data_IF_178689700180
#
_entry.id   IF_178689700180
#
_cell.length_a   1.000
_cell.length_b   1.000
_cell.length_c   1.000
_cell.angle_alpha   90.00
_cell.angle_beta   90.00
_cell.angle_gamma   90.00
#
_symmetry.space_group_name_H-M   'P 1'
#
loop_
_entity.id
_entity.type
_entity.pdbx_description
1 polymer ?
#
# COMPACT_ATOMS: atom_id res chain seq x y z
N UNK A 1 3.70 -22.00 16.29
CA UNK A 1 4.46 -20.72 15.20
C UNK A 1 3.07 -19.93 15.31
N UNK A 2 3.79 -18.27 16.42
CA UNK A 2 2.81 -17.17 16.40
C UNK A 2 2.21 -17.19 15.02
N UNK A 3 1.14 -15.96 14.76
CA UNK A 3 1.04 -15.28 13.81
C UNK A 3 1.78 -14.34 13.55
N UNK A 4 2.13 -13.76 14.44
CA UNK A 4 3.08 -13.31 14.04
C UNK A 4 4.37 -13.29 13.23
N UNK A 5 4.91 -14.47 13.80
CA UNK A 5 5.86 -15.14 13.52
C UNK A 5 5.88 -15.60 11.89
N UNK A 6 4.68 -16.27 11.39
CA UNK A 6 3.77 -16.73 10.02
C UNK A 6 4.18 -15.34 9.29
N UNK A 7 3.26 -14.33 9.83
CA UNK A 7 3.44 -13.17 8.13
C UNK A 7 4.67 -12.33 8.56
N UNK A 8 5.43 -12.28 9.39
CA UNK A 8 6.99 -11.87 9.30
C UNK A 8 8.13 -13.31 8.41
N UNK A 9 7.55 -14.22 8.59
CA UNK A 9 8.30 -15.28 7.67
C UNK A 9 8.10 -15.13 6.51
N UNK A 10 6.55 -14.91 5.95
CA UNK A 10 6.11 -14.80 4.87
C UNK A 10 7.13 -13.41 4.42
N UNK A 11 6.75 -12.26 5.09
CA UNK A 11 7.58 -10.84 4.86
C UNK A 11 9.21 -11.48 4.04
N UNK A 12 9.70 -12.20 5.20
CA UNK A 12 11.28 -12.51 4.22
C UNK A 12 11.44 -13.11 3.18
N UNK A 13 10.23 -14.57 2.90
CA UNK A 13 10.65 -15.02 1.79
C UNK A 13 10.00 -14.35 0.67
N UNK A 14 8.70 -12.82 0.29
CA UNK A 14 8.50 -11.93 -0.15
C UNK A 14 9.98 -11.25 -0.83
N UNK A 15 10.19 -10.61 0.05
CA UNK A 15 12.05 -9.49 0.08
C UNK A 15 12.81 -10.59 -0.47
N UNK A 16 12.73 -12.27 -0.36
CA UNK A 16 13.95 -12.93 -1.16
C UNK A 16 13.70 -12.94 -2.68
N UNK A 17 11.84 -13.51 -2.81
CA UNK A 17 11.41 -13.45 -4.13
C UNK A 17 11.54 -12.30 -4.81
N UNK A 18 11.60 -10.89 -4.61
CA UNK A 18 11.29 -9.75 -5.19
C UNK A 18 12.32 -9.63 -5.86
N UNK A 19 13.52 -9.47 -6.05
CA UNK A 19 14.63 -9.76 -6.97
C UNK A 19 14.75 -10.12 -7.64
N UNK A 20 14.74 -11.29 -7.43
CA UNK A 20 14.61 -12.81 -8.62
C UNK A 20 13.32 -12.25 -9.58
N UNK A 21 11.88 -12.04 -8.78
CA UNK A 21 11.39 -11.66 -9.51
C UNK A 21 11.16 -10.56 -10.94
N UNK A 22 11.65 -9.44 -10.24
CA UNK A 22 12.16 -8.32 -10.77
C UNK A 22 12.59 -8.43 -12.00
N UNK A 23 14.12 -9.04 -11.99
CA UNK A 23 14.88 -9.69 -12.94
C UNK A 23 14.49 -10.26 -14.03
N UNK A 24 13.71 -11.16 -13.79
CA UNK A 24 12.98 -12.43 -14.78
C UNK A 24 12.30 -11.27 -15.29
N UNK A 25 11.74 -10.28 -14.81
CA UNK A 25 10.78 -9.51 -15.60
C UNK A 25 11.11 -8.65 -16.79
N UNK A 26 12.11 -7.88 -15.83
CA UNK A 26 13.34 -7.48 -16.97
C UNK A 26 14.06 -8.35 -17.69
N UNK A 27 14.09 -9.40 -17.69
CA UNK A 27 14.56 -10.21 -18.84
C UNK A 27 13.67 -10.67 -19.80
N UNK A 28 12.70 -10.84 -19.61
CA UNK A 28 11.38 -11.47 -20.24
C UNK A 28 10.57 -10.70 -20.80
N UNK A 29 10.22 -9.70 -20.49
CA UNK A 29 9.10 -8.42 -21.14
C UNK A 29 9.98 -7.70 -22.13
N UNK A 30 8.94 -7.10 -22.79
CA UNK A 30 9.08 -6.22 -23.65
C UNK A 30 9.31 -4.76 -22.85
N UNK A 31 10.69 -3.81 -23.26
CA UNK A 31 10.66 -2.68 -22.97
C UNK A 31 9.30 -2.07 -22.59
N UNK A 32 8.62 -1.67 -21.56
CA UNK A 32 7.21 -0.59 -20.95
C UNK A 32 7.34 0.48 -21.97
N UNK A 33 7.68 1.10 -22.76
CA UNK A 33 7.87 2.11 -23.62
C UNK A 33 7.14 1.40 -25.11
N UNK A 34 7.24 0.11 -25.38
CA UNK A 34 6.80 -0.78 -26.63
C UNK A 34 5.90 -1.18 -26.56
N UNK A 35 5.67 -1.96 -25.06
CA UNK A 35 4.66 -2.53 -24.79
C UNK A 35 3.77 -2.49 -23.02
N UNK A 36 3.59 -1.14 -22.72
CA UNK A 36 2.86 -0.56 -21.95
C UNK A 36 1.68 -1.66 -20.98
N UNK A 37 0.51 -2.15 -22.08
CA UNK A 37 0.04 -3.49 -22.15
C UNK A 37 0.37 -4.79 -20.85
N UNK A 38 1.16 -5.36 -22.02
CA UNK A 38 1.65 -6.44 -21.12
C UNK A 38 2.34 -6.10 -19.78
N UNK A 39 3.38 -5.24 -19.47
CA UNK A 39 3.92 -4.97 -18.65
C UNK A 39 3.13 -4.57 -17.24
N UNK A 40 1.83 -3.49 -17.51
CA UNK A 40 0.60 -4.08 -16.98
C UNK A 40 0.12 -4.81 -16.25
N UNK A 41 -0.12 -5.48 -16.94
CA UNK A 41 -0.85 -7.34 -16.99
C UNK A 41 0.43 -7.80 -16.65
N UNK A 42 1.10 -7.96 -16.34
CA UNK A 42 2.65 -8.76 -16.02
C UNK A 42 3.01 -8.27 -14.29
N UNK A 43 2.20 -7.00 -14.13
CA UNK A 43 2.48 -6.22 -12.62
C UNK A 43 1.41 -6.27 -11.95
N UNK A 44 0.35 -6.93 -12.33
CA UNK A 44 -0.72 -7.10 -11.67
C UNK A 44 -0.89 -8.77 -11.47
N UNK A 45 -0.37 -9.26 -12.14
CA UNK A 45 -0.24 -10.58 -12.26
C UNK A 45 0.61 -11.09 -10.81
N UNK A 46 2.09 -10.58 -10.94
CA UNK A 46 2.95 -10.68 -9.62
C UNK A 46 2.24 -10.02 -8.49
N UNK A 47 1.48 -8.98 -8.83
CA UNK A 47 0.90 -8.20 -6.92
C UNK A 47 -0.11 -9.60 -6.79
N UNK A 48 -0.92 -10.45 -7.53
CA UNK A 48 -1.99 -11.41 -7.55
C UNK A 48 -0.77 -12.28 -6.55
N UNK A 49 0.08 -12.85 -7.19
CA UNK A 49 1.05 -14.04 -7.03
C UNK A 49 1.74 -13.82 -5.75
N UNK A 50 2.42 -12.49 -5.59
CA UNK A 50 2.90 -12.48 -4.04
C UNK A 50 2.29 -11.85 -3.14
N UNK A 51 1.18 -10.95 -3.40
CA UNK A 51 0.47 -10.25 -1.86
C UNK A 51 -0.49 -11.36 -1.98
N UNK A 52 -1.66 -11.41 -3.41
CA UNK A 52 -3.44 -12.03 -3.13
C UNK A 52 -2.85 -13.83 -2.69
N UNK A 53 -2.27 -14.41 -3.16
CA UNK A 53 -2.01 -16.22 -2.76
C UNK A 53 -1.34 -15.88 -1.45
N UNK A 54 -0.50 -15.28 -1.15
CA UNK A 54 -0.24 -15.24 0.23
C UNK A 54 -1.04 -14.78 1.35
N UNK A 55 -1.87 -14.09 1.18
CA UNK A 55 -3.02 -13.11 1.84
C UNK A 55 -3.96 -14.72 2.11
N UNK A 56 -4.64 -14.96 1.24
CA UNK A 56 -5.31 -16.56 1.04
C UNK A 56 -4.78 -17.35 1.59
N UNK A 57 -3.26 -17.86 1.43
CA UNK A 57 -2.95 -19.06 2.40
C UNK A 57 -2.46 -18.52 4.06
N UNK A 58 -2.18 -16.99 4.45
CA UNK A 58 -2.46 -16.42 5.41
C UNK A 58 -3.51 -16.68 6.77
N UNK A 59 -4.75 -16.57 5.59
CA UNK A 59 -6.38 -15.70 6.15
C UNK A 59 -6.64 -16.38 7.35
N UNK A 60 -7.05 -17.93 7.17
CA UNK A 60 -6.97 -18.68 8.57
C UNK A 60 -6.26 -18.47 10.30
N UNK A 61 -5.41 -17.67 9.90
CA UNK A 61 -4.32 -17.73 10.47
C UNK A 61 -3.98 -16.18 11.31
N UNK A 62 -5.53 -15.60 10.76
CA UNK A 62 -5.02 -13.80 11.11
C UNK A 62 -6.67 -13.56 11.57
N UNK A 63 -6.72 -13.27 12.90
CA UNK A 63 -8.14 -13.47 13.93
C UNK A 63 -8.11 -11.99 15.07
N UNK A 64 -7.23 -11.43 14.65
CA UNK A 64 -7.62 -9.82 15.04
C UNK A 64 -9.30 -9.50 14.94
N UNK A 65 -9.86 -9.66 15.99
CA UNK A 65 -11.08 -8.84 15.32
C UNK A 65 -11.55 -7.51 15.67
N UNK A 66 -11.02 -7.15 14.55
CA UNK A 66 -11.07 -5.58 14.58
C UNK A 66 -12.59 -5.29 15.04
N UNK A 67 -13.31 -4.16 15.71
CA UNK A 67 -14.55 -3.42 15.47
C UNK A 67 -14.94 -3.50 14.28
N UNK A 68 -16.01 -4.33 13.65
CA UNK A 68 -16.71 -4.50 12.43
C UNK A 68 -17.88 -3.58 12.55
N UNK A 69 -18.18 -2.68 11.65
CA UNK A 69 -19.47 -1.80 11.88
C UNK A 69 -20.30 -2.93 10.56
N UNK A 70 -21.63 -2.64 11.26
CA UNK A 70 -22.78 -3.31 10.52
C UNK A 70 -22.81 -3.51 8.83
N UNK A 71 -22.51 -1.76 8.52
CA UNK A 71 -22.41 -1.50 7.40
C UNK A 71 -20.77 -1.40 6.60
N UNK A 72 -20.74 -1.31 5.06
CA UNK A 72 -19.63 -1.04 4.75
C UNK A 72 -19.37 0.33 4.18
N UNK A 73 -20.43 0.70 3.48
CA UNK A 73 -20.76 1.86 3.14
C UNK A 73 -19.95 2.68 3.49
N UNK A 74 -20.59 3.32 4.93
CA UNK A 74 -19.49 4.72 4.85
C UNK A 74 -17.98 4.76 5.06
N UNK A 75 -17.97 3.56 5.67
CA UNK A 75 -16.15 3.26 5.53
C UNK A 75 -15.59 3.30 4.16
N UNK A 76 -16.44 2.93 3.11
CA UNK A 76 -16.12 3.14 1.72
C UNK A 76 -16.03 4.22 1.12
N UNK A 77 -17.40 5.08 1.89
CA UNK A 77 -17.40 6.42 1.23
C UNK A 77 -15.92 7.49 1.37
N UNK A 78 -15.66 7.29 3.05
CA UNK A 78 -14.69 7.77 3.75
C UNK A 78 -13.49 7.54 3.56
N UNK A 79 -13.17 5.98 2.54
CA UNK A 79 -11.92 5.99 1.94
C UNK A 79 -12.29 6.71 0.58
N UNK A 80 -12.88 6.52 -0.11
CA UNK A 80 -12.78 7.48 -1.39
C UNK A 80 -12.39 9.20 -1.36
N UNK A 81 -13.42 9.59 -0.16
CA UNK A 81 -13.06 11.04 0.04
C UNK A 81 -11.32 10.90 0.74
N UNK A 82 -11.15 10.34 1.44
CA UNK A 82 -9.94 10.35 1.66
C UNK A 82 -8.87 9.87 0.85
N UNK A 83 -8.94 9.43 -0.30
CA UNK A 83 -8.13 9.08 -1.75
C UNK A 83 -7.76 10.45 -2.51
N UNK A 84 -9.26 10.98 -2.84
CA UNK A 84 -9.09 12.17 -2.99
C UNK A 84 -7.89 13.49 -2.58
N UNK A 85 -8.51 13.66 -1.51
CA UNK A 85 -8.02 14.77 -0.84
C UNK A 85 -6.28 13.68 -0.36
N UNK A 86 -5.92 12.80 -0.26
CA UNK A 86 -4.38 12.55 -0.17
C UNK A 86 -4.12 12.85 -1.57
N UNK A 87 -4.56 12.72 -2.36
CA UNK A 87 -3.64 12.75 -4.13
C UNK A 87 -3.92 14.19 -4.53
N UNK A 88 -4.39 15.30 -3.86
CA UNK A 88 -4.39 16.69 -4.03
C UNK A 88 -3.38 17.22 -3.16
N UNK A 89 -3.14 16.53 -2.05
CA UNK A 89 -2.38 16.53 -0.83
C UNK A 89 -1.04 16.82 -1.20
N UNK A 90 -0.66 15.42 -1.72
CA UNK A 90 0.41 14.71 -1.97
C UNK A 90 0.97 15.17 -3.12
N UNK A 91 0.74 15.42 -4.16
CA UNK A 91 0.57 15.77 -5.76
C UNK A 91 2.15 16.53 -5.61
N UNK A 92 1.71 17.71 -5.02
CA UNK A 92 3.02 19.09 -5.29
C UNK A 92 4.18 18.19 -4.13
N UNK A 93 3.99 17.85 -3.12
CA UNK A 93 4.93 17.29 -2.10
C UNK A 93 6.10 16.34 -2.86
N UNK A 94 5.41 15.77 -3.50
CA UNK A 94 5.89 14.50 -4.44
C UNK A 94 6.75 15.18 -5.35
N UNK A 95 6.32 16.32 -6.44
CA UNK A 95 6.96 17.20 -7.26
C UNK A 95 7.99 17.81 -6.55
N UNK A 96 7.54 18.95 -5.25
CA UNK A 96 9.00 19.19 -4.65
C UNK A 96 10.25 18.36 -4.59
N UNK A 97 9.60 17.07 -3.68
CA UNK A 97 10.57 15.63 -3.55
C UNK A 97 11.63 15.11 -4.48
N UNK A 98 11.24 14.83 -6.16
CA UNK A 98 11.34 14.85 -7.17
C UNK A 98 12.43 15.68 -7.54
N UNK A 99 12.10 16.98 -7.34
CA UNK A 99 13.09 17.95 -7.59
C UNK A 99 14.07 18.15 -6.83
N UNK A 100 13.80 18.20 -5.48
CA UNK A 100 15.16 18.40 -5.07
C UNK A 100 15.88 16.90 -4.79
N UNK A 101 15.48 15.86 -5.15
CA UNK A 101 16.64 14.67 -5.25
C UNK A 101 17.13 14.66 -6.76
N UNK A 102 16.30 15.43 -7.14
CA UNK A 102 16.95 15.19 -8.88
C UNK A 102 16.17 14.00 -9.32
N UNK A 103 15.43 13.22 -9.26
CA UNK A 103 14.49 11.96 -9.69
C UNK A 103 13.64 11.85 -10.43
N UNK A 104 13.66 11.40 -11.49
CA UNK A 104 12.18 10.91 -12.47
C UNK A 104 11.06 10.59 -12.03
N UNK A 105 10.27 11.08 -12.35
CA UNK A 105 9.14 10.80 -11.98
C UNK A 105 8.02 9.58 -12.23
N UNK A 106 7.75 8.27 -11.43
CA UNK A 106 7.22 7.51 -12.35
C UNK A 106 6.32 7.19 -13.53
N UNK A 107 6.32 7.05 -14.50
CA UNK A 107 5.25 7.74 -16.16
C UNK A 107 4.55 6.50 -15.41
N UNK A 108 3.13 7.07 -15.84
CA UNK A 108 2.14 5.94 -16.20
C UNK A 108 1.59 6.05 -17.88
N UNK A 109 1.57 4.73 -18.34
CA UNK A 109 0.97 4.84 -19.96
C UNK A 109 -0.32 5.13 -19.80
N UNK A 110 -0.37 5.73 -20.77
CA UNK A 110 -1.38 6.57 -21.42
C UNK A 110 -1.67 5.91 -22.47
N UNK A 111 -3.18 5.89 -22.08
CA UNK A 111 -3.94 5.01 -22.93
C UNK A 111 -4.53 5.11 -24.64
N UNK A 112 -4.29 4.66 -24.99
CA UNK A 112 -4.53 4.94 -26.69
C UNK A 112 -6.00 5.10 -27.58
N UNK A 113 -6.93 4.34 -26.44
CA UNK A 113 -8.45 4.26 -26.38
C UNK A 113 -9.17 3.87 -25.32
N UNK A 114 -10.25 3.41 -25.10
CA UNK A 114 -11.69 3.14 -24.07
C UNK A 114 -10.52 1.57 -23.78
N UNK A 115 -10.25 0.61 -24.57
CA UNK A 115 -9.60 -0.80 -24.11
C UNK A 115 -9.02 -0.57 -23.63
N UNK A 116 -7.52 -0.05 -23.97
CA UNK A 116 -6.35 0.18 -23.40
C UNK A 116 -7.14 0.82 -21.87
N UNK A 117 -7.82 1.94 -22.25
CA UNK A 117 -8.12 2.40 -20.70
C UNK A 117 -8.37 1.61 -20.10
N UNK A 118 -9.43 0.63 -19.99
CA UNK A 118 -10.15 -0.42 -19.19
C UNK A 118 -9.25 -1.36 -18.56
N UNK A 119 -7.99 -2.11 -19.25
CA UNK A 119 -7.08 -2.67 -18.81
C UNK A 119 -6.12 -2.01 -18.29
N UNK A 120 -5.61 -0.90 -17.97
CA UNK A 120 -4.78 -0.05 -17.36
C UNK A 120 -5.66 -0.31 -16.11
N UNK A 121 -7.13 0.74 -16.02
CA UNK A 121 -7.59 0.97 -14.61
C UNK A 121 -7.87 -0.53 -13.88
N UNK A 122 -8.12 -2.06 -14.73
CA UNK A 122 -8.04 -2.69 -13.91
C UNK A 122 -6.76 -3.47 -13.65
N UNK A 123 -5.66 -3.13 -14.11
CA UNK A 123 -4.15 -3.92 -14.28
C UNK A 123 -3.38 -2.79 -12.77
N UNK A 124 -3.75 -1.85 -13.33
CA UNK A 124 -2.78 -0.46 -12.30
C UNK A 124 -3.72 0.15 -11.32
N UNK A 125 -5.19 -0.17 -11.28
CA UNK A 125 -6.23 0.28 -9.74
C UNK A 125 -6.93 -1.09 -9.04
N UNK A 126 -7.77 -1.64 -9.81
CA UNK A 126 -8.27 -2.62 -9.28
C UNK A 126 -7.26 -3.78 -8.62
N UNK A 127 -6.89 -4.56 -9.68
CA UNK A 127 -5.73 -5.76 -8.86
C UNK A 127 -5.32 -5.14 -7.94
N UNK A 128 -4.12 -4.37 -8.25
CA UNK A 128 -3.45 -3.88 -6.83
C UNK A 128 -4.30 -3.92 -5.53
N UNK A 129 -5.05 -2.64 -5.54
CA UNK A 129 -6.03 -2.23 -4.66
C UNK A 129 -6.21 -3.57 -4.00
N UNK A 130 -6.65 -4.38 -4.14
CA UNK A 130 -7.69 -5.61 -3.36
C UNK A 130 -6.44 -6.72 -2.57
N UNK A 131 -5.17 -6.83 -4.47
CA UNK A 131 -4.37 -7.83 -3.20
C UNK A 131 -3.51 -7.36 -2.52
N UNK A 132 -3.23 -6.15 -2.46
CA UNK A 132 -2.44 -5.56 -1.72
C UNK A 132 -2.74 -5.16 -0.28
N UNK A 133 -4.57 -4.65 -0.10
CA UNK A 133 -4.72 -4.16 0.99
C UNK A 133 -5.24 -5.51 1.65
N UNK A 134 -5.94 -6.41 0.85
CA UNK A 134 -6.03 -8.17 1.47
C UNK A 134 -4.58 -8.55 2.21
N UNK A 135 -3.58 -8.37 1.82
CA UNK A 135 -1.98 -8.87 2.16
C UNK A 135 -1.90 -7.63 3.06
N UNK A 136 -1.80 -6.23 2.80
CA UNK A 136 -1.39 -5.56 3.72
C UNK A 136 -1.85 -5.54 4.94
N UNK A 137 -2.72 -4.72 4.95
CA UNK A 137 -4.24 -4.76 5.60
C UNK A 137 -4.91 -5.71 6.52
N UNK A 138 -5.74 -6.59 5.72
CA UNK A 138 -5.91 -7.71 5.82
C UNK A 138 -4.91 -9.13 6.82
N UNK A 139 -4.03 -9.36 6.47
CA UNK A 139 -3.08 -10.16 6.44
C UNK A 139 -2.19 -9.33 7.64
N UNK A 140 -0.98 -8.85 6.90
CA UNK A 140 0.02 -8.73 7.82
C UNK A 140 -0.27 -7.56 9.22
N UNK A 141 -0.56 -6.19 8.88
CA UNK A 141 -1.00 -5.80 9.64
C UNK A 141 -1.73 -6.42 10.83
N UNK A 142 -2.60 -7.22 10.83
CA UNK A 142 -3.56 -8.18 11.85
C UNK A 142 -2.46 -9.01 12.70
N UNK A 143 -1.89 -9.84 11.61
CA UNK A 143 -0.91 -10.78 12.61
C UNK A 143 -0.07 -10.03 13.27
N UNK A 144 0.56 -8.77 12.46
CA UNK A 144 1.52 -8.15 13.70
C UNK A 144 0.87 -7.51 15.02
N UNK A 145 -0.41 -7.27 14.55
CA UNK A 145 -0.82 -6.79 15.81
C UNK A 145 -1.43 -7.96 16.91
N UNK A 146 -1.37 -9.34 16.83
CA UNK A 146 -1.65 -10.35 17.52
C UNK A 146 0.12 -10.08 18.41
N UNK A 147 1.18 -10.23 18.06
CA UNK A 147 1.93 -9.83 18.60
C UNK A 147 3.13 -8.97 19.08
N UNK A 148 2.79 -7.66 18.43
CA UNK A 148 3.61 -6.68 18.86
C UNK A 148 2.45 -5.24 19.26
N UNK A 149 2.96 -4.42 19.68
CA UNK A 149 2.47 -2.80 20.12
C UNK A 149 1.92 -2.68 18.67
N UNK A 150 0.50 -1.53 18.79
CA UNK A 150 -0.08 -1.25 17.53
C UNK A 150 0.55 -0.34 16.68
N UNK A 151 1.90 0.47 17.23
CA UNK A 151 2.62 1.69 17.04
C UNK A 151 3.70 0.79 15.97
N UNK A 152 4.05 -0.49 16.43
CA UNK A 152 4.79 -1.05 16.01
C UNK A 152 4.47 -1.55 14.70
N UNK A 153 2.98 -2.15 14.95
CA UNK A 153 2.62 -2.75 13.46
C UNK A 153 2.42 -1.61 12.71
N UNK A 154 2.00 -0.60 13.06
CA UNK A 154 1.88 0.52 11.67
C UNK A 154 3.05 1.20 10.91
N UNK A 155 4.03 1.05 11.89
CA UNK A 155 5.20 1.41 11.28
C UNK A 155 5.75 0.14 10.29
N UNK A 156 5.64 -1.12 10.83
CA UNK A 156 6.05 -2.33 10.15
C UNK A 156 5.63 -2.53 8.78
N UNK A 157 3.93 -2.34 9.14
CA UNK A 157 3.11 -2.53 7.82
C UNK A 157 3.29 -1.35 6.53
N UNK A 158 3.80 -0.06 7.42
CA UNK A 158 3.86 0.69 6.48
C UNK A 158 5.17 0.60 6.00
N UNK A 159 6.63 0.42 6.67
CA UNK A 159 7.83 0.29 6.05
C UNK A 159 7.64 -0.94 5.11
N UNK A 160 7.48 -1.94 4.97
CA UNK A 160 7.13 -3.00 3.90
C UNK A 160 6.42 -2.52 2.95
N UNK A 161 5.20 -1.81 3.47
CA UNK A 161 5.01 -1.16 1.87
C UNK A 161 4.92 -0.41 0.89
N UNK A 162 5.93 0.38 2.06
CA UNK A 162 7.11 1.12 1.28
C UNK A 162 8.05 0.19 0.27
N UNK A 163 8.89 -0.35 0.98
CA UNK A 163 10.01 -1.04 0.53
C UNK A 163 9.53 -1.47 -0.56
N UNK A 164 8.10 -2.71 -0.50
CA UNK A 164 7.67 -3.75 -2.00
C UNK A 164 7.53 -2.88 -3.24
N UNK A 165 7.37 -1.34 -3.00
CA UNK A 165 7.05 -0.76 -4.37
C UNK A 165 8.49 -0.54 -4.65
N UNK A 166 9.63 -0.07 -4.42
CA UNK A 166 10.52 0.27 -5.20
C UNK A 166 10.93 1.06 -5.57
N UNK A 167 10.48 2.40 -5.17
CA UNK A 167 10.40 3.41 -6.20
C UNK A 167 10.93 4.48 -5.09
N UNK A 168 11.85 5.34 -5.15
CA UNK A 168 12.27 6.77 -4.29
C UNK A 168 11.48 8.19 -5.09
N UNK A 169 11.04 8.24 -6.21
CA UNK A 169 10.45 9.24 -6.62
C UNK A 169 8.81 9.56 -6.04
N UNK A 170 7.53 8.30 -5.44
CA UNK A 170 6.78 8.35 -5.12
C UNK A 170 6.74 8.58 -3.77
N UNK A 171 7.98 8.30 -2.82
CA UNK A 171 8.03 7.98 -1.37
C UNK A 171 7.54 8.77 -0.36
N UNK A 172 7.37 9.96 -0.40
CA UNK A 172 6.23 11.00 0.40
C UNK A 172 4.72 10.09 0.04
N UNK A 173 4.23 10.12 -0.86
CA UNK A 173 2.83 9.57 -1.18
C UNK A 173 2.73 8.35 -0.72
N UNK A 174 3.49 7.46 -0.92
CA UNK A 174 3.45 5.82 -0.46
C UNK A 174 4.01 5.75 1.02
N UNK A 175 4.38 6.28 1.70
CA UNK A 175 4.28 6.52 3.16
C UNK A 175 3.14 7.28 3.34
N UNK A 176 2.19 8.32 3.12
CA UNK A 176 1.22 9.05 3.80
C UNK A 176 0.14 8.23 3.47
N UNK A 177 0.28 7.55 1.58
CA UNK A 177 -1.07 6.67 1.56
C UNK A 177 -0.96 5.57 2.68
N UNK A 178 0.10 4.66 2.43
CA UNK A 178 -0.22 3.63 3.85
C UNK A 178 -0.61 3.93 4.86
N UNK A 179 -0.17 4.96 5.91
CA UNK A 179 -0.34 5.20 7.10
C UNK A 179 -2.10 5.47 6.72
N UNK A 180 -3.00 6.46 5.64
CA UNK A 180 -4.29 6.78 6.09
C UNK A 180 -5.20 5.45 5.80
N UNK A 181 -4.25 4.47 4.44
CA UNK A 181 -5.05 3.04 4.92
C UNK A 181 -4.94 2.07 5.94
N UNK A 182 -3.87 1.96 6.74
CA UNK A 182 -3.67 1.57 7.68
C UNK A 182 -4.84 2.45 8.98
N UNK A 183 -4.55 3.31 9.02
CA UNK A 183 -5.59 4.51 9.83
C UNK A 183 -7.08 3.94 9.41
N UNK A 184 -7.36 3.93 8.26
CA UNK A 184 -9.00 3.73 7.83
C UNK A 184 -9.45 2.31 8.03
N UNK A 185 -8.69 1.21 7.96
CA UNK A 185 -8.72 -0.27 8.50
C UNK A 185 -8.89 -0.10 10.45
N UNK A 186 -7.84 0.32 10.76
CA UNK A 186 -8.19 0.87 12.16
C UNK A 186 -9.26 0.87 12.49
N UNK A 187 -9.60 2.29 12.11
CA UNK A 187 -10.73 3.01 12.39
C UNK A 187 -12.34 2.16 12.61
N UNK A 188 -11.83 1.70 11.06
CA UNK A 188 -13.14 0.73 10.53
C UNK A 188 -13.77 -0.27 10.83
N UNK A 189 -12.38 -1.25 10.43
CA UNK A 189 -12.18 -3.18 10.85
C UNK A 189 -12.58 -3.70 9.64
N UNK A 190 -12.86 -2.37 8.49
CA UNK A 190 -12.97 -3.17 7.34
C UNK A 190 -11.95 -3.10 5.87
N UNK A 191 -11.74 -4.17 5.61
CA UNK A 191 -10.59 -4.17 3.99
C UNK A 191 -11.38 -3.62 3.41
N UNK A 192 -12.63 -3.77 2.92
CA UNK A 192 -13.04 -3.06 1.56
C UNK A 192 -12.78 -1.62 1.98
N UNK A 193 -13.23 -0.94 2.98
CA UNK A 193 -12.73 0.61 3.15
C UNK A 193 -11.14 0.66 2.76
N UNK A 194 -10.74 0.06 2.66
CA UNK A 194 -9.24 0.74 2.52
C UNK A 194 -8.99 0.09 1.00
N UNK A 195 -9.14 -0.93 0.70
CA UNK A 195 -9.02 -1.06 -0.66
C UNK A 195 -10.22 -0.13 -1.46
N UNK A 196 -10.84 0.64 -1.42
CA UNK A 196 -11.83 1.64 -2.03
C UNK A 196 -10.66 2.60 -2.26
N UNK A 197 -10.46 2.93 -0.65
CA UNK A 197 -9.66 4.04 -0.85
C UNK A 197 -8.44 4.15 -1.39
N UNK A 198 -7.73 2.71 -2.09
CA UNK A 198 -6.41 2.50 -2.36
C UNK A 198 -6.78 2.62 -4.20
N UNK A 199 -7.64 2.07 -4.26
CA UNK A 199 -8.59 1.36 -5.72
C UNK A 199 -8.90 3.34 -6.46
N UNK A 200 -9.60 4.26 -5.48
CA UNK A 200 -9.72 5.71 -5.83
C UNK A 200 -8.21 6.17 -6.11
N UNK A 201 -7.09 5.75 -4.97
CA UNK A 201 -6.24 6.88 -5.42
C UNK A 201 -5.22 6.52 -6.50
N UNK A 202 -5.22 5.21 -6.83
CA UNK A 202 -4.63 4.32 -8.32
C UNK A 202 -5.37 5.72 -9.41
N UNK A 203 -7.12 4.82 -9.23
CA UNK A 203 -7.31 5.43 -10.75
C UNK A 203 -7.02 7.17 -10.35
N UNK A 204 -7.11 7.67 -9.22
CA UNK A 204 -6.65 9.58 -9.68
C UNK A 204 -5.56 9.51 -10.15
N UNK A 205 -4.47 8.78 -10.27
CA UNK A 205 -3.01 8.66 -10.87
C UNK A 205 -3.65 9.00 -12.25
N UNK A 206 -4.44 8.16 -12.70
CA UNK A 206 -4.42 7.80 -14.84
C UNK A 206 -5.31 9.03 -14.74
N UNK A 207 -6.29 9.86 -14.09
CA UNK A 207 -7.18 10.81 -14.59
C UNK A 207 -6.50 12.07 -14.19
N UNK A 208 -6.26 12.64 -13.13
CA UNK A 208 -6.05 13.61 -12.44
C UNK A 208 -5.53 14.83 -12.91
N UNK A 209 -6.13 16.14 -12.97
CA UNK A 209 -5.74 17.03 -14.18
C UNK A 209 -4.80 17.82 -13.09
N UNK A 210 -4.89 17.78 -11.43
CA UNK A 210 -4.03 18.53 -10.32
C UNK A 210 -5.33 19.55 -10.06
N UNK A 211 -5.20 20.43 -8.64
CA UNK A 211 -5.88 21.59 -8.59
C UNK A 211 -4.82 22.86 -8.25
N UNK A 212 -4.86 23.89 -8.17
CA UNK A 212 -4.47 24.89 -7.72
C UNK A 212 -3.50 24.78 -6.48
N UNK A 213 -2.75 25.14 -6.11
CA UNK A 213 -1.60 24.96 -5.04
C UNK A 213 -2.46 25.50 -3.12
N UNK A 214 -3.07 26.63 -3.66
CA UNK A 214 -3.65 26.77 -2.40
C UNK A 214 -4.96 25.78 -1.96
N UNK A 215 -5.23 25.17 -3.14
CA UNK A 215 -6.25 23.63 -2.90
C UNK A 215 -5.83 22.44 -2.72
N UNK A 216 -4.53 22.37 -2.42
CA UNK A 216 -3.57 21.37 -2.17
C UNK A 216 -3.52 21.28 -0.48
N UNK A 217 -3.16 22.65 -0.12
CA UNK A 217 -2.76 22.67 1.23
C UNK A 217 -4.58 22.93 2.03
N UNK A 218 -5.29 23.32 1.22
CA UNK A 218 -6.98 22.99 1.89
C UNK A 218 -7.08 21.35 2.26
N UNK A 219 -6.14 20.76 1.14
CA UNK A 219 -6.81 19.30 1.35
C UNK A 219 -5.87 18.58 2.54
N UNK A 220 -4.53 18.86 2.29
CA UNK A 220 -3.46 18.63 3.55
C UNK A 220 -4.33 18.98 4.73
N UNK A 221 -4.84 19.95 5.03
CA UNK A 221 -4.62 20.74 6.40
C UNK A 221 -6.28 19.69 6.56
N UNK A 222 -6.96 19.23 5.74
CA UNK A 222 -8.08 18.73 5.86
C UNK A 222 -7.98 16.96 6.03
N UNK A 223 -6.97 16.31 5.68
CA UNK A 223 -6.40 15.22 5.67
C UNK A 223 -5.94 14.92 6.88
N UNK A 224 -4.72 15.99 7.29
CA UNK A 224 -4.49 16.34 8.45
C UNK A 224 -5.30 16.11 9.84
N UNK A 225 -6.17 16.88 9.73
CA UNK A 225 -7.39 17.28 10.37
C UNK A 225 -8.37 15.66 10.76
N UNK A 226 -8.96 14.75 9.60
CA UNK A 226 -9.12 13.64 9.39
C UNK A 226 -8.23 12.50 9.93
N UNK A 227 -7.19 12.39 9.97
CA UNK A 227 -6.39 11.38 10.55
C UNK A 227 -5.83 11.86 11.69
N UNK A 228 -6.11 12.77 12.44
CA UNK A 228 -6.16 13.46 13.87
C UNK A 228 -7.37 12.74 14.32
N UNK A 229 -8.36 12.92 13.81
CA UNK A 229 -10.03 12.55 14.25
C UNK A 229 -9.83 10.91 14.41
N UNK A 230 -9.40 10.04 13.14
CA UNK A 230 -9.28 8.85 13.30
C UNK A 230 -8.54 8.71 14.38
N UNK A 231 -6.96 9.30 14.24
CA UNK A 231 -6.08 8.49 15.66
C UNK A 231 -7.03 8.78 17.04
N UNK A 232 -7.50 10.02 17.51
CA UNK A 232 -8.11 9.82 18.62
C UNK A 232 -9.25 8.97 18.65
N UNK A 233 -10.47 8.58 17.60
CA UNK A 233 -11.05 8.10 17.94
C UNK A 233 -10.70 6.43 18.06
N UNK A 234 -9.69 5.82 17.76
CA UNK A 234 -9.21 4.70 17.46
C UNK A 234 -9.40 3.95 18.65
N UNK A 235 -10.20 2.48 18.92
CA UNK A 235 -10.32 1.61 20.18
C UNK A 235 -9.04 1.41 20.51
N UNK A 236 -8.66 1.16 22.14
CA UNK A 236 -8.02 0.73 22.61
C UNK A 236 -7.53 -0.67 22.72
N UNK A 237 -6.53 -1.27 22.38
CA UNK A 237 -5.89 -2.32 21.98
C UNK A 237 -5.04 -2.32 23.10
N UNK A 238 -5.20 -4.15 23.77
CA UNK A 238 -4.09 -4.48 24.22
C UNK A 238 -2.82 -4.30 23.78
N UNK A 239 -1.69 -3.79 24.58
CA UNK A 239 -0.42 -4.14 24.10
C UNK A 239 0.26 -4.75 24.58
N UNK A 240 0.80 -5.90 23.60
CA UNK A 240 1.73 -6.98 23.46
C UNK A 240 3.14 -7.06 22.95
N UNK A 241 4.28 -6.89 24.18
CA UNK A 241 5.63 -6.76 23.24
C UNK A 241 6.04 -7.75 22.08
N UNK A 242 6.36 -7.21 21.31
CA UNK A 242 6.95 -7.86 19.84
C UNK A 242 8.35 -8.43 20.60
N UNK A 243 8.40 -10.01 20.14
CA UNK A 243 9.50 -10.87 21.06
C UNK A 243 10.43 -10.71 19.92
N UNK A 244 12.12 -10.35 20.25
CA UNK A 244 13.18 -10.41 19.74
C UNK A 244 13.99 -11.13 18.53
N UNK A 245 13.42 -12.29 18.52
CA UNK A 245 13.40 -13.03 17.58
C UNK A 245 12.34 -12.60 16.30
N UNK A 246 11.45 -12.47 16.50
CA UNK A 246 10.70 -11.79 15.68
C UNK A 246 10.88 -10.36 15.07
N UNK A 247 11.52 -9.68 16.09
CA UNK A 247 12.15 -8.29 15.35
C UNK A 247 13.20 -8.90 14.26
N UNK A 248 14.09 -9.57 14.92
CA UNK A 248 14.97 -10.11 14.08
C UNK A 248 14.55 -10.44 12.54
N UNK A 249 13.61 -10.68 12.13
CA UNK A 249 13.24 -11.67 11.38
C UNK A 249 12.07 -9.96 10.62
N UNK A 250 11.88 -9.01 11.80
CA UNK A 250 11.38 -8.19 10.91
C UNK A 250 12.33 -7.21 9.71
N UNK A 251 13.55 -7.05 10.68
CA UNK A 251 14.75 -6.33 10.53
C UNK A 251 15.66 -6.62 9.28
N UNK A 252 15.36 -7.89 9.02
CA UNK A 252 16.14 -8.86 7.82
C UNK A 252 15.47 -8.76 6.78
N UNK A 253 13.65 -8.71 6.68
CA UNK A 253 12.88 -8.72 5.13
C UNK A 253 13.43 -7.01 5.16
N UNK A 254 13.23 -6.27 5.99
CA UNK A 254 13.68 -4.86 5.72
C UNK A 254 14.90 -4.43 5.15
N UNK A 255 15.63 -4.90 5.69
CA UNK A 255 17.44 -4.92 5.24
C UNK A 255 17.29 -5.57 3.59
N UNK A 256 16.70 -6.59 3.29
CA UNK A 256 16.70 -6.79 2.01
C UNK A 256 15.68 -6.57 0.74
N UNK A 257 14.80 -5.85 0.98
CA UNK A 257 14.04 -5.29 0.86
C UNK A 257 14.87 -3.16 0.50
N UNK A 258 15.30 -2.99 1.75
CA UNK A 258 16.00 -1.97 1.30
C UNK A 258 17.71 -1.96 0.38
N UNK A 259 17.97 -2.91 -0.15
CA UNK A 259 19.34 -3.66 -0.66
C UNK A 259 18.60 -3.20 -2.35
N UNK A 260 17.36 -3.78 -2.58
CA UNK A 260 17.05 -3.72 -3.64
C UNK A 260 16.78 -2.34 -4.23
N UNK A 261 17.04 -1.31 -3.96
CA UNK A 261 17.17 0.39 -4.11
C UNK A 261 18.44 0.73 -4.50
N UNK A 262 19.29 0.05 -4.28
CA UNK A 262 20.89 0.56 -4.31
C UNK A 262 21.52 -0.74 -5.31
N UNK A 263 20.60 -1.72 -5.41
CA UNK A 263 20.84 -2.82 -6.54
C UNK A 263 20.34 -2.90 -7.66
#
# INVERSE_FOLDING_TARGET
MSKTRKVLLTMLALALLKMPVDMLLAATLPDASVSPVVNCLAGALVSVLLLGVPAMLLRPWTSIRLPQRKSCWPGMLLGAAMALLTRAALKPVDAAWQTWLALTPDMLPVPDGIPTAMVYIVALAVVPAIAEEVFFRGTLLTGLMDGSRRGTAVVLTTLFFVLMHGTLASLPSLVAVSLMLTFLMLHTGQVSAAVTMHFFYNISALAWPGIPGWGSLLCGASLIGLAAYICLRQPKIAHVPMKRTDGLIAAAAMLLLTALYFF
#
